data_IF_873813511663
#
_entry.id   IF_873813511663
#
_cell.length_a   1.000
_cell.length_b   1.000
_cell.length_c   1.000
_cell.angle_alpha   90.00
_cell.angle_beta   90.00
_cell.angle_gamma   90.00
#
_symmetry.space_group_name_H-M   'P 1'
#
loop_
_entity.id
_entity.type
_entity.pdbx_description
1 polymer ?
#
# COMPACT_ATOMS: atom_id res chain seq x y z
N UNK A 1 10.46 -9.79 9.42
CA UNK A 1 9.25 -10.05 10.26
C UNK A 1 9.62 -8.74 11.21
N UNK A 2 8.23 -8.19 12.00
CA UNK A 2 8.81 -7.09 12.68
C UNK A 2 7.94 -7.84 14.46
N UNK A 3 8.61 -8.39 15.52
CA UNK A 3 8.15 -8.44 16.68
C UNK A 3 7.45 -7.69 17.61
N UNK A 4 6.36 -8.21 18.39
CA UNK A 4 5.75 -7.60 19.48
C UNK A 4 6.41 -7.80 20.94
N UNK A 5 6.54 -7.45 22.12
CA UNK A 5 6.38 -7.70 23.34
C UNK A 5 4.91 -7.79 24.13
N UNK A 6 4.16 -8.77 24.70
CA UNK A 6 3.19 -8.65 26.08
C UNK A 6 3.12 -8.75 27.64
N UNK A 7 2.80 -8.25 27.88
CA UNK A 7 3.38 -8.90 29.86
C UNK A 7 2.18 -8.09 30.18
N UNK A 8 2.20 -8.28 31.09
CA UNK A 8 1.18 -7.76 31.96
C UNK A 8 1.53 -7.77 33.56
N UNK A 9 1.26 -6.32 34.59
CA UNK A 9 1.29 -6.84 35.73
C UNK A 9 0.35 -6.41 37.05
N UNK A 10 0.52 -6.70 38.09
CA UNK A 10 -0.38 -6.60 39.21
C UNK A 10 0.69 -5.61 39.73
N UNK A 11 0.16 -4.50 40.16
CA UNK A 11 0.41 -4.00 42.04
C UNK A 11 -0.59 -3.95 43.00
N UNK A 12 0.21 -4.10 44.38
CA UNK A 12 -1.31 -3.59 45.39
C UNK A 12 0.08 -3.33 46.57
N UNK A 13 -0.39 -2.62 47.55
CA UNK A 13 0.35 -2.23 48.68
C UNK A 13 1.80 -2.05 48.48
N UNK A 14 2.25 -1.12 47.33
CA UNK A 14 3.48 -0.38 46.73
C UNK A 14 4.18 -1.67 46.13
N UNK A 15 3.97 -2.79 45.99
CA UNK A 15 4.40 -3.81 45.48
C UNK A 15 3.66 -4.18 44.11
N UNK A 16 4.49 -5.03 43.18
CA UNK A 16 4.64 -4.63 41.84
C UNK A 16 5.23 -6.26 41.32
N UNK A 17 4.00 -7.70 40.50
CA UNK A 17 4.22 -8.28 40.35
C UNK A 17 4.43 -8.65 38.97
N UNK A 18 5.18 -8.92 38.07
CA UNK A 18 5.25 -8.73 36.55
C UNK A 18 5.35 -10.27 36.26
N UNK A 19 3.94 -10.57 34.79
CA UNK A 19 4.31 -11.68 34.35
C UNK A 19 5.63 -12.66 33.70
N UNK A 20 5.44 -13.29 32.62
CA UNK A 20 6.05 -13.48 31.98
C UNK A 20 5.90 -12.84 30.59
N UNK A 21 7.37 -12.49 30.00
CA UNK A 21 6.83 -11.77 28.50
C UNK A 21 6.47 -12.79 27.50
N UNK A 22 5.57 -12.51 26.70
CA UNK A 22 4.88 -13.14 25.44
C UNK A 22 5.41 -12.59 24.33
N UNK A 23 6.29 -13.06 23.56
CA UNK A 23 6.66 -12.69 22.12
C UNK A 23 6.03 -13.05 20.58
N UNK A 24 4.69 -12.19 20.10
CA UNK A 24 4.66 -12.52 18.82
C UNK A 24 5.14 -11.90 17.67
N UNK A 25 4.87 -12.30 16.69
CA UNK A 25 5.31 -12.22 15.00
C UNK A 25 4.22 -11.18 14.39
N UNK A 26 4.73 -10.74 13.58
CA UNK A 26 3.76 -9.91 12.49
C UNK A 26 4.45 -10.65 11.17
N UNK A 27 3.58 -11.41 10.35
CA UNK A 27 4.20 -11.81 9.41
C UNK A 27 3.64 -11.17 8.15
N UNK A 28 4.06 -10.59 6.93
CA UNK A 28 4.00 -9.59 6.20
C UNK A 28 3.32 -10.83 4.92
N UNK A 29 2.22 -10.70 4.74
CA UNK A 29 1.67 -11.85 3.76
C UNK A 29 1.44 -10.66 2.77
N UNK A 30 1.46 -9.58 2.25
CA UNK A 30 0.92 -8.60 1.02
C UNK A 30 2.21 -7.91 0.76
N UNK A 31 2.53 -8.16 -0.72
CA UNK A 31 3.43 -7.53 -1.26
C UNK A 31 2.83 -6.39 -2.90
N UNK A 32 3.79 -5.34 -3.18
CA UNK A 32 3.40 -4.43 -4.01
C UNK A 32 4.25 -4.25 -4.87
N UNK A 33 4.11 -4.26 -6.13
CA UNK A 33 5.10 -3.63 -6.80
C UNK A 33 4.22 -2.86 -7.93
N UNK A 34 5.40 -1.85 -8.57
CA UNK A 34 5.29 -1.19 -9.44
C UNK A 34 6.32 -1.49 -10.21
N UNK A 35 5.97 -1.47 -11.43
CA UNK A 35 6.75 -1.58 -12.93
C UNK A 35 6.31 -0.69 -14.29
N UNK A 36 7.28 0.64 -14.56
CA UNK A 36 7.03 1.04 -15.78
C UNK A 36 6.90 0.05 -17.61
N UNK A 37 6.00 0.19 -17.94
CA UNK A 37 5.44 -0.32 -19.02
C UNK A 37 6.84 0.44 -20.32
N UNK A 38 7.51 1.83 -19.98
CA UNK A 38 8.10 2.20 -20.80
C UNK A 38 9.30 2.27 -20.65
N UNK A 39 10.42 2.11 -20.72
CA UNK A 39 12.16 2.44 -19.56
C UNK A 39 12.35 3.97 -20.28
N UNK A 40 12.00 4.72 -21.16
CA UNK A 40 11.87 5.87 -21.77
C UNK A 40 10.65 6.31 -22.42
N UNK A 41 10.67 8.08 -21.71
CA UNK A 41 9.81 8.71 -21.93
C UNK A 41 10.23 10.64 -22.69
N UNK A 42 9.47 10.95 -22.82
CA UNK A 42 9.59 12.62 -23.23
C UNK A 42 8.55 13.33 -22.50
N UNK A 43 8.66 14.36 -22.34
CA UNK A 43 7.90 15.47 -21.86
C UNK A 43 6.18 15.55 -22.81
N UNK A 44 5.54 15.06 -21.96
CA UNK A 44 3.97 15.20 -22.63
C UNK A 44 3.65 13.95 -22.78
N UNK A 45 4.57 12.84 -23.17
CA UNK A 45 4.12 11.11 -23.25
C UNK A 45 2.84 10.65 -21.98
N UNK A 46 2.22 10.07 -22.58
CA UNK A 46 1.54 8.96 -21.52
C UNK A 46 2.30 7.84 -20.88
N UNK A 47 1.99 7.87 -20.14
CA UNK A 47 3.35 6.87 -19.64
C UNK A 47 1.77 5.54 -18.56
N UNK A 48 2.58 4.31 -18.93
CA UNK A 48 1.41 3.43 -18.40
C UNK A 48 2.70 2.76 -17.45
N UNK A 49 1.70 2.26 -15.96
CA UNK A 49 2.27 1.16 -14.69
C UNK A 49 1.84 0.15 -14.49
N UNK A 50 2.18 -0.51 -14.89
CA UNK A 50 1.68 -1.74 -13.83
C UNK A 50 1.91 -2.19 -12.36
N UNK A 51 1.08 -2.40 -11.44
CA UNK A 51 0.63 -2.63 -9.99
C UNK A 51 0.22 -3.86 -10.03
N UNK A 52 1.75 -4.69 -8.92
CA UNK A 52 1.07 -5.62 -8.53
C UNK A 52 1.22 -6.06 -7.35
N UNK A 53 0.04 -6.45 -6.93
CA UNK A 53 -0.18 -7.37 -5.50
C UNK A 53 -0.33 -8.65 -4.92
N UNK A 54 0.30 -8.82 -4.14
CA UNK A 54 0.57 -10.36 -4.00
C UNK A 54 0.05 -10.94 -2.64
N UNK A 55 -0.95 -11.49 -2.11
CA UNK A 55 -1.03 -12.14 -1.03
C UNK A 55 -0.72 -13.65 -0.89
N UNK A 56 0.36 -13.48 0.27
CA UNK A 56 0.98 -15.32 0.14
C UNK A 56 0.36 -15.90 1.72
N UNK A 57 -0.45 -15.16 2.02
CA UNK A 57 -1.09 -15.74 3.24
C UNK A 57 -2.27 -16.49 3.04
N UNK A 58 -3.50 -17.04 4.12
CA UNK A 58 -4.33 -17.42 3.72
C UNK A 58 -6.01 -17.25 3.51
N UNK A 59 -5.78 -15.82 4.44
CA UNK A 59 -6.81 -15.05 4.38
C UNK A 59 -6.50 -14.14 3.21
N UNK A 60 -7.87 -13.80 2.60
CA UNK A 60 -8.32 -12.64 1.87
C UNK A 60 -8.30 -11.29 2.24
N UNK A 61 -7.68 -10.42 1.34
CA UNK A 61 -7.55 -8.88 1.89
C UNK A 61 -8.93 -8.31 1.13
N UNK A 62 -9.79 -7.26 1.80
CA UNK A 62 -10.85 -6.44 1.00
C UNK A 62 -10.57 -5.18 1.37
N UNK A 63 -11.36 -3.96 0.47
CA UNK A 63 -11.02 -2.93 1.16
C UNK A 63 -9.97 -2.33 0.93
N UNK A 64 -8.74 -2.57 0.31
CA UNK A 64 -7.21 -1.99 0.41
C UNK A 64 -7.52 -0.71 -0.57
N UNK A 65 -6.18 -0.04 -0.42
CA UNK A 65 -6.05 1.50 -1.23
C UNK A 65 -4.72 1.03 -1.74
N UNK A 66 -4.09 1.60 -2.78
CA UNK A 66 -3.28 2.23 -3.46
C UNK A 66 -2.95 3.45 -3.40
N UNK A 67 -2.23 4.04 -2.96
CA UNK A 67 -1.93 5.13 -3.08
C UNK A 67 -0.57 5.68 -4.14
N UNK A 68 -0.36 6.48 -5.01
CA UNK A 68 0.57 6.70 -5.76
C UNK A 68 1.00 8.21 -5.62
N UNK A 69 2.12 9.07 -4.85
CA UNK A 69 2.24 9.86 -5.31
C UNK A 69 2.66 11.05 -6.52
N UNK A 70 2.69 9.87 -7.62
CA UNK A 70 2.51 10.68 -8.90
C UNK A 70 4.01 10.97 -9.21
N UNK A 71 5.24 10.94 -8.51
CA UNK A 71 6.26 10.71 -8.73
C UNK A 71 6.85 12.80 -7.80
N UNK A 72 5.93 12.94 -6.49
CA UNK A 72 6.20 13.97 -6.24
C UNK A 72 7.69 13.96 -5.17
N UNK A 73 7.93 15.06 -5.38
CA UNK A 73 9.33 15.50 -4.69
C UNK A 73 9.23 17.18 -4.56
N UNK A 74 10.55 17.50 -3.67
CA UNK A 74 10.55 18.90 -3.00
C UNK A 74 11.93 19.25 -3.99
N UNK A 75 12.02 20.72 -4.73
CA UNK A 75 13.20 21.18 -5.48
C UNK A 75 13.08 22.21 -4.82
N UNK A 76 14.45 22.32 -3.76
CA UNK A 76 14.03 23.65 -3.01
C UNK A 76 13.34 23.73 -1.98
N UNK A 77 12.24 24.86 -2.31
CA UNK A 77 11.23 25.20 -1.48
C UNK A 77 10.01 24.97 -1.88
N UNK A 78 10.27 24.53 -3.25
CA UNK A 78 8.76 24.23 -4.08
C UNK A 78 8.76 22.80 -4.21
N UNK A 79 7.40 22.22 -4.36
CA UNK A 79 6.88 20.93 -4.40
C UNK A 79 6.80 20.63 -5.88
N UNK A 80 6.93 19.39 -6.35
CA UNK A 80 6.95 19.13 -8.22
C UNK A 80 6.41 17.64 -8.01
N UNK A 81 4.91 18.14 -8.74
CA UNK A 81 4.47 16.87 -9.07
C UNK A 81 4.43 16.20 -10.26
N UNK A 82 5.45 15.80 -11.20
CA UNK A 82 5.67 15.66 -12.60
C UNK A 82 4.22 14.43 -13.04
N UNK A 83 3.66 13.56 -12.86
CA UNK A 83 2.53 13.21 -13.30
C UNK A 83 1.44 13.59 -13.46
N UNK A 84 0.98 13.59 -14.18
CA UNK A 84 -0.82 13.68 -14.17
C UNK A 84 -1.63 12.42 -14.03
N UNK A 85 -3.29 12.14 -13.18
CA UNK A 85 -3.67 11.15 -13.92
C UNK A 85 -4.67 11.26 -14.72
N UNK A 86 -4.29 10.40 -16.09
CA UNK A 86 -5.20 10.18 -17.09
C UNK A 86 -6.86 9.22 -16.93
N UNK A 87 -7.68 10.59 -16.21
CA UNK A 87 -8.79 9.89 -16.48
C UNK A 87 -9.74 8.81 -16.86
N UNK A 88 -10.55 7.79 -16.06
CA UNK A 88 -10.52 6.55 -16.38
C UNK A 88 -9.69 5.59 -17.30
N UNK A 89 -8.57 5.72 -16.96
CA UNK A 89 -6.94 5.02 -17.18
C UNK A 89 -7.23 3.74 -16.79
N UNK A 90 -8.01 3.27 -15.35
CA UNK A 90 -6.94 2.56 -14.35
C UNK A 90 -8.12 1.29 -15.12
N UNK A 91 -7.11 0.27 -15.23
CA UNK A 91 -7.77 -1.71 -15.45
C UNK A 91 -7.40 -2.28 -14.01
N UNK A 92 -8.51 -2.85 -13.29
CA UNK A 92 -8.45 -3.84 -12.28
C UNK A 92 -8.45 -5.28 -13.06
N UNK A 93 -7.59 -5.98 -12.41
CA UNK A 93 -7.56 -7.51 -12.25
C UNK A 93 -7.31 -8.50 -11.33
N UNK A 94 -7.86 -9.14 -11.52
CA UNK A 94 -7.53 -10.35 -10.22
C UNK A 94 -7.29 -11.42 -10.79
N UNK A 95 -6.32 -12.18 -10.40
CA UNK A 95 -5.97 -13.19 -10.97
C UNK A 95 -6.19 -13.68 -12.45
N UNK A 96 -5.80 -12.23 -13.54
CA UNK A 96 -5.74 -12.56 -15.09
C UNK A 96 -7.18 -12.00 -15.21
N UNK A 97 -8.18 -11.63 -14.47
CA UNK A 97 -9.31 -11.54 -14.93
C UNK A 97 -10.01 -9.84 -14.28
N UNK A 98 -10.24 -9.54 -15.62
CA UNK A 98 -10.48 -7.91 -15.57
C UNK A 98 -12.29 -7.76 -14.30
N UNK A 99 -12.06 -6.28 -13.76
CA UNK A 99 -12.98 -6.47 -12.92
C UNK A 99 -13.63 -5.38 -12.96
N UNK A 100 -14.31 -4.75 -12.09
CA UNK A 100 -15.30 -3.42 -12.45
C UNK A 100 -14.22 -2.40 -12.14
N UNK A 101 -14.90 -1.21 -12.36
CA UNK A 101 -13.50 -0.56 -12.34
C UNK A 101 -13.50 0.10 -10.69
N UNK A 102 -12.24 0.14 -10.17
CA UNK A 102 -12.51 0.58 -8.67
C UNK A 102 -12.57 2.30 -8.36
N UNK A 103 -13.03 2.43 -6.96
CA UNK A 103 -12.85 4.15 -7.19
C UNK A 103 -11.10 4.66 -7.01
N UNK A 104 -11.29 5.91 -8.10
CA UNK A 104 -10.38 6.32 -7.72
C UNK A 104 -10.43 8.06 -7.91
N UNK A 105 -9.53 8.84 -6.81
CA UNK A 105 -9.07 9.56 -6.94
C UNK A 105 -8.04 10.28 -7.57
N UNK A 106 -8.49 11.32 -8.36
CA UNK A 106 -6.95 11.61 -8.65
C UNK A 106 -6.11 12.63 -8.15
N UNK A 107 -6.13 12.78 -7.20
CA UNK A 107 -5.16 13.35 -5.98
C UNK A 107 -4.75 14.77 -6.51
N UNK A 108 -2.78 15.03 -6.35
CA UNK A 108 -2.10 13.98 -5.89
C UNK A 108 -2.33 14.01 -4.08
N UNK A 109 -2.48 12.94 -3.28
CA UNK A 109 -1.60 11.72 -4.28
C UNK A 109 -2.88 10.96 -4.70
N UNK A 110 -2.46 10.21 -6.22
CA UNK A 110 -3.68 9.56 -6.64
C UNK A 110 -3.69 8.57 -5.27
N UNK A 111 -5.13 7.88 -5.40
CA UNK A 111 -5.95 6.95 -4.63
C UNK A 111 -7.26 6.11 -5.33
N UNK A 112 -6.71 4.38 -5.17
CA UNK A 112 -7.41 3.88 -5.71
C UNK A 112 -7.88 2.93 -4.75
N UNK A 113 -9.16 2.74 -4.44
CA UNK A 113 -9.54 2.22 -3.47
C UNK A 113 -10.65 0.78 -3.61
N UNK A 114 -11.28 0.13 -2.54
CA UNK A 114 -12.18 -0.96 -3.32
C UNK A 114 -11.21 -2.56 -4.08
N UNK A 115 -10.09 -2.41 -3.37
CA UNK A 115 -9.31 -3.82 -3.81
C UNK A 115 -9.21 -4.60 -3.40
N UNK A 116 -9.40 -6.15 -4.05
CA UNK A 116 -9.46 -7.20 -2.72
C UNK A 116 -8.79 -7.73 -3.43
N UNK A 117 -7.89 -8.77 -2.79
CA UNK A 117 -6.51 -9.97 -3.21
C UNK A 117 -7.17 -11.02 -2.45
N UNK A 118 -7.67 -11.91 -3.04
CA UNK A 118 -7.77 -13.26 -2.27
C UNK A 118 -6.85 -13.89 -2.09
#
# INVERSE_FOLDING_TARGET
MAQFTNQASISYNGLTANSNIVTGEITRVLSVSKTSVSGSYRRGDTLTYAVSISNTGSAPYTGLTVTDDLGAYTAGTASVTPLTFAGDSVLYYVNGVLQAAPTVAAGPPLTISGISVP
#
